data_IF_170056631849
#
_entry.id   IF_170056631849
#
_cell.length_a   1.000
_cell.length_b   1.000
_cell.length_c   1.000
_cell.angle_alpha   90.00
_cell.angle_beta   90.00
_cell.angle_gamma   90.00
#
_symmetry.space_group_name_H-M   'P 1'
#
loop_
_entity.id
_entity.type
_entity.pdbx_description
1 polymer ?
#
# COMPACT_ATOMS: atom_id res chain seq x y z
N UNK A 1 5.35 -12.10 32.67
CA UNK A 1 5.52 -12.67 31.82
C UNK A 1 5.03 -11.56 30.75
N UNK A 2 5.82 -10.56 29.51
CA UNK A 2 4.53 -10.03 28.92
C UNK A 2 4.62 -10.41 27.81
N UNK A 3 3.41 -10.76 27.16
CA UNK A 3 3.35 -11.37 25.74
C UNK A 3 3.30 -10.22 24.63
N UNK A 4 4.46 -10.00 24.36
CA UNK A 4 4.63 -9.24 23.33
C UNK A 4 4.42 -10.26 22.28
N UNK A 5 2.71 -9.93 21.35
CA UNK A 5 3.09 -10.17 20.26
C UNK A 5 3.54 -9.60 19.25
N UNK A 6 4.30 -10.82 18.04
CA UNK A 6 5.12 -10.78 17.07
C UNK A 6 4.75 -9.17 16.28
N UNK A 7 5.61 -8.06 16.05
CA UNK A 7 4.91 -6.95 15.44
C UNK A 7 5.43 -7.62 13.79
N UNK A 8 4.02 -7.58 13.81
CA UNK A 8 3.72 -7.67 12.26
C UNK A 8 4.16 -6.25 11.52
N UNK A 9 4.66 -6.57 10.10
CA UNK A 9 5.32 -5.52 9.26
C UNK A 9 3.93 -5.62 7.94
N UNK A 10 4.24 -4.06 7.06
CA UNK A 10 3.85 -4.22 5.93
C UNK A 10 4.46 -5.01 5.01
N UNK A 11 3.86 -5.74 4.00
CA UNK A 11 4.84 -6.70 3.38
C UNK A 11 5.70 -5.51 2.06
N UNK A 12 4.29 -4.72 1.58
CA UNK A 12 4.40 -3.44 0.69
C UNK A 12 4.11 -1.82 1.48
N UNK A 13 4.66 -0.65 1.40
CA UNK A 13 3.92 0.63 1.99
C UNK A 13 3.13 0.76 0.17
N UNK A 14 1.74 1.65 0.44
CA UNK A 14 0.95 1.87 -0.81
C UNK A 14 1.20 3.55 -0.71
N UNK A 15 0.91 3.96 -2.20
CA UNK A 15 1.25 5.42 -2.23
C UNK A 15 0.29 5.43 -3.31
N UNK A 16 -0.55 6.52 -3.63
CA UNK A 16 -1.33 7.50 -4.38
C UNK A 16 -0.99 8.82 -5.09
N UNK A 17 -1.23 8.53 -6.61
CA UNK A 17 -0.85 9.57 -7.29
C UNK A 17 -2.00 9.81 -8.31
N UNK A 18 -2.89 10.80 -8.18
CA UNK A 18 -3.67 11.03 -8.71
C UNK A 18 -3.43 11.81 -10.36
N UNK A 19 -4.47 11.65 -10.99
CA UNK A 19 -4.40 12.26 -12.85
C UNK A 19 -4.39 13.37 -12.77
N UNK A 20 -3.16 14.08 -12.66
CA UNK A 20 -3.31 15.92 -13.23
C UNK A 20 -3.77 16.35 -15.01
N UNK A 21 -3.88 15.30 -15.72
CA UNK A 21 -4.28 15.88 -17.33
C UNK A 21 -3.49 14.51 -18.18
N UNK A 22 -3.24 14.89 -19.52
CA UNK A 22 -2.81 13.91 -20.04
C UNK A 22 -1.37 14.66 -20.59
N UNK A 23 -0.78 13.62 -21.57
CA UNK A 23 0.41 14.43 -22.20
C UNK A 23 -0.03 14.15 -23.72
N UNK A 24 1.00 15.14 -24.61
CA UNK A 24 0.82 15.55 -26.08
C UNK A 24 0.46 13.89 -26.90
N UNK A 25 0.88 12.67 -26.53
CA UNK A 25 0.59 11.38 -27.01
C UNK A 25 -0.56 11.09 -26.18
N UNK A 26 -1.73 11.49 -25.31
CA UNK A 26 -2.56 10.74 -24.67
C UNK A 26 -2.29 10.02 -23.36
N UNK A 27 -0.88 9.95 -22.99
CA UNK A 27 -0.80 9.13 -21.53
C UNK A 27 -0.98 10.06 -20.13
N UNK A 28 -1.82 9.69 -19.75
CA UNK A 28 -1.73 10.14 -17.85
C UNK A 28 -1.05 10.82 -17.61
N UNK A 29 -0.51 12.18 -17.05
CA UNK A 29 -0.04 12.55 -16.41
C UNK A 29 -0.12 12.42 -14.74
N UNK A 30 1.07 12.07 -13.89
CA UNK A 30 0.79 11.40 -12.61
C UNK A 30 1.14 13.10 -11.81
N UNK A 31 0.26 13.30 -10.73
CA UNK A 31 0.41 14.43 -9.45
C UNK A 31 1.57 13.68 -8.95
N UNK A 32 1.92 14.13 -7.45
CA UNK A 32 2.70 14.00 -6.86
C UNK A 32 2.73 12.57 -5.81
N UNK A 33 2.95 11.51 -5.49
CA UNK A 33 2.46 10.67 -5.07
C UNK A 33 2.41 10.76 -3.40
N UNK A 34 1.85 10.07 -2.63
CA UNK A 34 1.67 10.53 -1.27
C UNK A 34 1.70 8.69 -0.53
N UNK A 35 1.78 8.44 0.29
CA UNK A 35 1.99 7.03 1.36
C UNK A 35 0.20 7.13 1.39
N UNK A 36 -0.25 6.40 1.12
CA UNK A 36 -2.21 6.18 1.67
C UNK A 36 -2.02 5.11 2.67
N UNK A 37 -0.82 4.28 3.19
CA UNK A 37 -1.32 2.89 3.63
C UNK A 37 -0.29 1.62 3.36
N UNK A 38 -0.54 0.52 3.43
CA UNK A 38 -0.21 -0.67 3.27
C UNK A 38 -0.78 -2.15 3.18
N UNK A 39 -0.14 -3.31 2.38
CA UNK A 39 -0.63 -4.19 1.95
C UNK A 39 0.36 -5.18 3.18
N UNK A 40 -0.23 -6.32 3.81
CA UNK A 40 -0.41 -6.16 4.70
C UNK A 40 0.09 -8.02 4.83
N UNK A 41 0.79 -9.19 4.84
CA UNK A 41 0.53 -10.48 4.50
C UNK A 41 -0.77 -11.32 5.28
N UNK A 42 -1.79 -11.98 4.85
CA UNK A 42 -2.15 -13.02 5.48
C UNK A 42 -1.69 -14.14 6.98
N UNK A 43 -2.12 -14.45 7.51
CA UNK A 43 -1.13 -15.71 8.59
C UNK A 43 -1.66 -16.98 7.51
N UNK A 44 -2.59 -17.02 7.21
CA UNK A 44 -2.71 -18.63 6.19
C UNK A 44 -1.93 -18.30 4.87
N UNK A 45 -0.74 -17.41 4.64
CA UNK A 45 -0.16 -17.22 3.78
C UNK A 45 -0.99 -17.02 2.29
N UNK A 46 -1.99 -16.79 1.92
CA UNK A 46 -2.93 -16.36 1.16
C UNK A 46 -3.58 -15.43 0.81
N UNK A 47 -2.65 -14.66 -0.14
CA UNK A 47 -2.67 -13.44 -0.50
C UNK A 47 -2.83 -11.99 0.52
N UNK A 48 -3.04 -11.13 0.23
CA UNK A 48 -2.88 -10.06 0.89
C UNK A 48 -3.91 -8.89 1.43
N UNK A 49 -3.60 -8.42 2.55
CA UNK A 49 -4.62 -7.58 2.82
C UNK A 49 -4.37 -5.72 2.72
N UNK A 50 -4.47 -5.33 1.70
CA UNK A 50 -4.62 -3.61 1.73
C UNK A 50 -5.22 -2.79 2.59
N UNK A 51 -4.52 -1.80 3.42
CA UNK A 51 -4.90 -1.30 4.51
C UNK A 51 -4.81 0.11 4.13
N UNK A 52 -5.75 0.85 4.11
CA UNK A 52 -5.39 2.18 3.79
C UNK A 52 -5.89 3.05 5.24
N UNK A 53 -4.20 4.05 5.59
CA UNK A 53 -5.03 5.27 6.40
C UNK A 53 -6.02 6.31 6.09
N UNK A 54 -5.80 6.41 4.95
CA UNK A 54 -7.07 7.17 4.50
C UNK A 54 -7.23 6.97 3.20
N UNK A 55 -8.82 7.15 2.54
CA UNK A 55 -9.04 6.46 1.15
C UNK A 55 -9.52 8.07 0.42
N UNK A 56 -8.00 8.83 -0.70
CA UNK A 56 -8.07 9.59 -1.77
C UNK A 56 -9.90 9.48 -2.09
N UNK A 57 -10.37 10.92 -2.45
CA UNK A 57 -11.83 10.66 -3.47
C UNK A 57 -11.20 10.28 -4.22
N UNK A 58 -10.29 10.83 -5.12
CA UNK A 58 -9.90 10.51 -6.75
C UNK A 58 -9.63 9.18 -6.87
N UNK A 59 -8.95 8.17 -5.57
CA UNK A 59 -9.32 6.91 -5.65
C UNK A 59 -10.82 5.91 -6.07
N UNK A 60 -11.32 6.53 -5.11
CA UNK A 60 -12.70 6.21 -4.67
C UNK A 60 -13.44 6.45 -7.02
N UNK A 61 -12.87 7.84 -7.74
CA UNK A 61 -13.66 8.18 -8.49
C UNK A 61 -12.86 7.35 -10.08
N UNK A 62 -11.48 6.47 -9.96
CA UNK A 62 -10.31 6.00 -10.45
C UNK A 62 -9.46 6.94 -11.20
N UNK A 63 -9.53 7.83 -10.44
CA UNK A 63 -8.66 9.23 -11.12
C UNK A 63 -7.51 8.83 -10.44
N UNK A 64 -6.79 8.11 -10.55
CA UNK A 64 -5.48 7.70 -9.83
C UNK A 64 -4.66 6.74 -10.00
N UNK A 65 -3.72 6.50 -9.85
CA UNK A 65 -2.29 5.36 -9.70
C UNK A 65 -2.22 4.63 -8.07
N UNK A 66 -2.21 3.22 -7.83
CA UNK A 66 -2.07 2.88 -6.74
C UNK A 66 -0.44 2.59 -7.02
N UNK A 67 0.46 2.85 -6.21
CA UNK A 67 2.01 2.52 -6.26
C UNK A 67 2.40 1.22 -5.05
N UNK A 68 3.10 0.62 -5.12
CA UNK A 68 3.14 -0.47 -4.33
C UNK A 68 4.86 -0.75 -4.44
N UNK A 69 5.35 -0.46 -3.23
CA UNK A 69 6.71 -0.18 -2.81
C UNK A 69 7.32 -1.44 -1.85
N UNK A 70 7.87 -2.38 -2.26
CA UNK A 70 8.42 -3.59 -1.30
C UNK A 70 8.97 -3.19 -0.02
N UNK A 71 8.69 -3.45 1.20
CA UNK A 71 9.47 -3.37 2.63
C UNK A 71 10.68 -4.02 2.67
N UNK A 72 11.77 -3.99 2.75
CA UNK A 72 12.83 -4.84 3.31
C UNK A 72 12.40 -5.74 4.47
N UNK A 73 12.34 -6.81 4.44
CA UNK A 73 11.91 -7.88 5.15
C UNK A 73 13.13 -8.41 5.68
N UNK A 74 13.53 -8.24 6.87
CA UNK A 74 14.54 -8.66 7.77
C UNK A 74 14.02 -10.18 7.87
N UNK A 75 14.04 -11.71 7.62
CA UNK A 75 13.37 -12.97 7.75
C UNK A 75 12.81 -13.04 9.28
N UNK A 76 12.94 -12.27 10.02
CA UNK A 76 12.71 -12.58 11.96
C UNK A 76 11.17 -12.21 11.95
N UNK A 77 10.61 -11.51 11.31
CA UNK A 77 9.26 -10.59 11.13
C UNK A 77 7.86 -11.30 10.86
N UNK A 78 7.99 -12.76 11.23
CA UNK A 78 6.69 -13.49 10.91
C UNK A 78 5.37 -13.50 11.47
N UNK A 79 5.35 -12.17 11.16
CA UNK A 79 3.80 -11.38 11.96
C UNK A 79 3.12 -11.25 10.99
N UNK A 80 1.45 -11.85 10.68
CA UNK A 80 0.33 -11.82 9.83
C UNK A 80 -0.59 -10.98 10.38
N UNK A 81 -1.47 -10.37 9.76
CA UNK A 81 -2.70 -10.00 10.34
C UNK A 81 -3.60 -11.41 9.49
N UNK A 82 -4.62 -11.57 10.80
CA UNK A 82 -5.94 -12.14 10.16
C UNK A 82 -5.46 -13.67 10.24
#
# INVERSE_FOLDING_TARGET
>A
MSNQQPKSRPSHRVSFARIIGQDENGNDKLGSAREIGGVWPRQNGKGSILRLDFIPIELTQHQGVLFLSSVETSETDAGGYA
#
